data_IF_974164310610
#
_entry.id   IF_974164310610
#
_cell.length_a   1.000
_cell.length_b   1.000
_cell.length_c   1.000
_cell.angle_alpha   90.00
_cell.angle_beta   90.00
_cell.angle_gamma   90.00
#
_symmetry.space_group_name_H-M   'P 1'
#
loop_
_entity.id
_entity.type
_entity.pdbx_description
1 polymer ?
#
# COMPACT_ATOMS: atom_id res chain seq x y z
N UNK A 1 -17.64 -16.38 -8.89
CA UNK A 1 -17.07 -15.01 -8.07
C UNK A 1 -16.87 -16.22 -7.01
N UNK A 2 -16.97 -16.63 -5.96
CA UNK A 2 -16.29 -16.77 -4.87
C UNK A 2 -14.89 -17.88 -5.23
N UNK A 3 -15.23 -18.78 -5.92
CA UNK A 3 -13.68 -19.52 -6.61
C UNK A 3 -12.40 -18.12 -6.98
N UNK A 4 -12.93 -17.06 -7.08
CA UNK A 4 -11.95 -15.73 -7.98
C UNK A 4 -11.53 -15.51 -6.79
N UNK A 5 -12.24 -15.05 -5.49
CA UNK A 5 -11.73 -14.78 -3.91
C UNK A 5 -10.99 -15.42 -3.38
N UNK A 6 -11.32 -16.81 -3.11
CA UNK A 6 -10.65 -17.63 -2.71
C UNK A 6 -8.87 -18.09 -3.59
N UNK A 7 -9.12 -17.93 -4.48
CA UNK A 7 -7.50 -18.37 -5.37
C UNK A 7 -6.68 -16.42 -5.15
N UNK A 8 -7.38 -15.32 -5.18
CA UNK A 8 -6.76 -14.50 -4.91
C UNK A 8 -6.40 -13.95 -3.54
N UNK A 9 -6.89 -14.71 -2.23
CA UNK A 9 -6.41 -15.10 -1.21
C UNK A 9 -5.23 -15.97 -1.40
N UNK A 10 -5.34 -16.98 -2.02
CA UNK A 10 -3.92 -18.24 -1.62
C UNK A 10 -3.15 -17.72 -2.55
N UNK A 11 -3.04 -16.82 -3.63
CA UNK A 11 -1.83 -16.62 -4.27
C UNK A 11 -1.50 -15.08 -4.13
N UNK A 12 -1.99 -14.34 -4.04
CA UNK A 12 -1.48 -13.10 -3.34
C UNK A 12 -1.60 -13.01 -1.60
N UNK A 13 -2.17 -13.62 -0.68
CA UNK A 13 -2.12 -13.49 0.40
C UNK A 13 -0.26 -13.28 0.83
N UNK A 14 -0.21 -12.44 1.81
CA UNK A 14 1.11 -12.40 2.95
C UNK A 14 1.13 -12.24 4.15
N UNK A 15 -0.05 -11.98 4.73
CA UNK A 15 -0.20 -11.88 5.70
C UNK A 15 -1.33 -11.65 6.52
N UNK A 16 -1.86 -11.75 7.37
CA UNK A 16 -3.85 -11.68 8.17
C UNK A 16 -3.87 -10.62 7.49
N UNK A 17 -5.52 -10.94 6.62
CA UNK A 17 -5.96 -9.95 5.57
C UNK A 17 -4.95 -9.11 4.67
N UNK A 18 -3.52 -9.34 4.83
CA UNK A 18 -2.96 -8.33 3.54
C UNK A 18 -2.95 -9.22 2.19
N UNK A 19 -2.88 -8.17 1.42
CA UNK A 19 -3.09 -8.76 0.02
C UNK A 19 -1.66 -7.72 -0.66
N UNK A 20 -0.57 -8.87 -1.45
CA UNK A 20 -0.30 -8.25 -2.79
C UNK A 20 -1.34 -7.77 -4.18
N UNK A 21 -0.37 -6.71 -4.35
CA UNK A 21 -1.70 -6.35 -5.86
C UNK A 21 -0.90 -7.16 -6.76
N UNK A 22 0.56 -7.97 -6.78
CA UNK A 22 1.06 -8.81 -8.24
C UNK A 22 1.66 -9.76 -7.35
N UNK A 23 2.51 -10.61 -8.06
CA UNK A 23 3.56 -11.80 -7.78
C UNK A 23 5.12 -11.13 -8.10
N UNK A 24 4.47 -10.18 -9.30
CA UNK A 24 5.79 -10.11 -10.47
C UNK A 24 6.61 -8.73 -9.86
N UNK A 25 7.85 -9.18 -10.15
CA UNK A 25 8.55 -8.19 -9.31
C UNK A 25 8.13 -6.45 -10.64
N UNK A 26 8.09 -5.34 -9.47
CA UNK A 26 7.68 -3.91 -10.73
C UNK A 26 8.48 -3.20 -11.27
N UNK A 27 10.22 -3.72 -11.14
CA UNK A 27 10.92 -2.86 -11.30
C UNK A 27 11.38 -1.95 -10.54
N UNK A 28 10.87 -1.56 -9.33
CA UNK A 28 10.91 -0.67 -8.37
C UNK A 28 12.07 -1.25 -7.26
N UNK A 29 13.17 -0.08 -6.97
CA UNK A 29 13.64 -0.61 -5.62
C UNK A 29 12.68 -1.19 -4.56
N UNK A 30 13.03 -2.37 -4.18
CA UNK A 30 12.69 -2.65 -2.41
C UNK A 30 11.89 -4.43 -2.91
N UNK A 31 10.91 -5.19 -2.07
CA UNK A 31 9.94 -6.41 -2.35
C UNK A 31 8.92 -5.62 -2.76
N UNK A 32 7.62 -5.87 -3.55
CA UNK A 32 6.57 -5.55 -3.29
C UNK A 32 5.65 -5.77 -1.85
N UNK A 33 5.25 -4.97 -1.17
CA UNK A 33 4.64 -4.97 -0.36
C UNK A 33 2.97 -5.64 0.06
N UNK A 34 2.49 -5.59 1.03
CA UNK A 34 0.76 -5.32 0.87
C UNK A 34 0.84 -4.48 -0.12
N UNK A 35 -0.47 -4.26 -0.60
CA UNK A 35 -0.85 -2.76 -0.92
C UNK A 35 -2.34 -3.20 -0.22
N UNK A 36 -2.62 -1.92 0.41
CA UNK A 36 -3.91 -1.95 1.47
C UNK A 36 -5.37 -1.49 0.96
N UNK A 37 -5.57 -0.77 -0.17
CA UNK A 37 -6.24 -1.04 -1.47
C UNK A 37 -7.09 -1.85 -1.73
N UNK A 38 -6.00 -2.93 -1.85
CA UNK A 38 -6.21 -3.87 -2.42
C UNK A 38 -7.02 -5.26 -1.33
N UNK A 39 -6.67 -4.91 0.12
CA UNK A 39 -6.89 -5.37 1.02
C UNK A 39 -8.05 -4.41 1.60
N UNK A 40 -8.78 -3.61 1.32
CA UNK A 40 -10.10 -3.03 1.38
C UNK A 40 -11.23 -3.67 0.35
N UNK A 41 -10.28 -3.66 -1.13
CA UNK A 41 -11.38 -4.31 -1.91
C UNK A 41 -11.62 -5.77 -1.72
N UNK A 42 -11.14 -6.84 -0.97
CA UNK A 42 -10.99 -7.90 -0.48
C UNK A 42 -12.30 -7.97 0.61
N UNK A 43 -12.37 -6.84 1.54
CA UNK A 43 -13.34 -6.84 2.24
C UNK A 43 -14.69 -6.59 1.49
N UNK A 44 -14.77 -5.49 0.90
CA UNK A 44 -15.66 -5.42 -0.15
C UNK A 44 -16.18 -6.65 -1.04
N UNK A 45 -15.25 -7.46 -1.24
CA UNK A 45 -15.58 -8.64 -2.43
C UNK A 45 -16.29 -9.78 -1.50
N UNK A 46 -15.81 -9.80 -0.09
CA UNK A 46 -16.42 -10.55 1.23
C UNK A 46 -17.43 -10.18 1.68
N UNK A 47 -17.89 -9.34 1.59
CA UNK A 47 -19.45 -8.91 2.01
C UNK A 47 -20.60 -8.89 0.72
N UNK A 48 -20.08 -8.50 -0.11
CA UNK A 48 -20.92 -8.76 -1.30
C UNK A 48 -21.14 -10.27 -1.60
N UNK A 49 -20.11 -11.22 -1.67
CA UNK A 49 -20.26 -12.97 -0.89
C UNK A 49 -20.79 -13.41 0.10
N UNK A 50 -21.47 -12.53 0.01
CA UNK A 50 -22.23 -12.97 2.00
C UNK A 50 -21.37 -13.56 2.69
N UNK A 51 -19.96 -13.47 3.08
CA UNK A 51 -18.86 -13.97 3.91
C UNK A 51 -18.90 -12.99 4.83
N UNK A 52 -19.65 -12.43 5.69
CA UNK A 52 -19.94 -11.19 6.40
C UNK A 52 -18.78 -11.69 7.84
N UNK A 53 -18.56 -12.40 8.23
CA UNK A 53 -17.89 -12.77 9.42
C UNK A 53 -16.71 -12.73 9.11
N UNK A 54 -16.13 -13.33 7.90
CA UNK A 54 -14.13 -13.15 7.23
C UNK A 54 -14.42 -12.35 6.95
N UNK A 55 -15.50 -11.02 6.14
CA UNK A 55 -15.16 -9.64 6.06
C UNK A 55 -14.76 -9.10 7.16
N UNK A 56 -15.69 -9.07 8.25
CA UNK A 56 -15.34 -8.52 9.68
C UNK A 56 -14.14 -8.64 10.47
N UNK A 57 -13.69 -10.41 10.12
CA UNK A 57 -12.22 -10.41 11.32
C UNK A 57 -11.35 -9.68 9.65
N UNK A 58 -11.28 -9.68 8.50
CA UNK A 58 -10.31 -9.09 8.17
C UNK A 58 -10.25 -7.80 8.09
N UNK A 59 -11.55 -6.59 7.88
CA UNK A 59 -11.66 -5.25 8.28
C UNK A 59 -11.02 -4.97 9.56
N UNK A 60 -11.28 -5.69 10.85
CA UNK A 60 -10.95 -5.64 12.21
C UNK A 60 -9.66 -5.68 12.40
N UNK A 61 -8.44 -6.51 11.06
CA UNK A 61 -7.25 -6.38 10.97
C UNK A 61 -6.77 -5.23 10.28
N UNK A 62 -7.25 -4.91 9.49
CA UNK A 62 -6.79 -3.72 8.41
C UNK A 62 -7.27 -2.16 9.50
N UNK A 63 -8.29 -2.14 9.79
CA UNK A 63 -8.68 -0.83 10.98
C UNK A 63 -7.13 -0.53 11.55
N UNK A 64 -6.14 -1.39 12.22
CA UNK A 64 -5.11 -1.55 13.46
C UNK A 64 -3.65 -1.01 12.29
N UNK A 65 -3.85 -0.91 10.94
CA UNK A 65 -2.85 -0.41 10.35
C UNK A 65 -2.81 1.03 10.07
N UNK A 66 -4.13 1.83 10.22
CA UNK A 66 -3.93 2.88 10.40
C UNK A 66 -2.91 3.99 11.00
N UNK A 67 -2.14 5.07 10.65
CA UNK A 67 -1.26 6.04 10.82
C UNK A 67 -1.44 6.39 11.94
N UNK A 68 -0.83 7.24 13.36
CA UNK A 68 -1.30 7.77 14.42
C UNK A 68 -1.90 9.52 13.88
N UNK A 69 -2.39 9.57 12.16
CA UNK A 69 -3.47 10.59 11.47
C UNK A 69 -4.42 9.74 11.32
N UNK A 70 -4.33 8.65 11.34
CA UNK A 70 -6.18 8.18 10.83
C UNK A 70 -5.96 7.55 9.41
N UNK A 71 -4.25 7.74 8.63
CA UNK A 71 -3.92 7.88 7.24
C UNK A 71 -3.80 6.29 6.80
N UNK A 72 -4.24 5.63 6.05
CA UNK A 72 -3.13 4.09 5.57
C UNK A 72 -2.50 4.81 4.54
N UNK A 73 -1.00 3.70 4.98
CA UNK A 73 -0.20 3.90 3.98
C UNK A 73 -0.37 3.04 2.51
N UNK A 74 -0.27 3.72 1.46
CA UNK A 74 -0.62 2.67 0.36
C UNK A 74 -0.20 1.45 0.30
N UNK A 75 1.67 1.11 1.07
CA UNK A 75 2.31 -0.26 0.88
C UNK A 75 2.50 -0.19 2.17
N UNK A 76 2.56 -1.79 2.92
CA UNK A 76 3.32 -2.48 3.62
C UNK A 76 3.82 -3.66 3.90
N UNK A 77 5.08 -3.47 4.56
CA UNK A 77 6.25 -4.58 4.43
C UNK A 77 4.67 -6.00 4.57
N UNK A 78 5.37 -6.88 4.05
CA UNK A 78 4.15 -8.34 3.81
C UNK A 78 3.94 -8.55 5.42
N UNK A 79 4.75 -8.44 6.57
CA UNK A 79 4.41 -8.63 8.09
C UNK A 79 4.00 -7.65 8.58
N UNK A 80 3.25 -6.69 7.67
CA UNK A 80 2.35 -5.65 8.08
C UNK A 80 2.84 -4.80 9.04
N UNK A 81 4.33 -4.86 9.26
CA UNK A 81 5.07 -4.15 10.41
C UNK A 81 5.42 -2.59 10.32
N UNK A 82 5.42 -2.31 8.96
CA UNK A 82 6.22 -0.73 8.50
C UNK A 82 5.68 -0.61 6.74
N UNK A 83 5.33 0.85 6.97
CA UNK A 83 5.09 1.36 5.99
C UNK A 83 5.96 0.95 4.99
N UNK A 84 5.56 0.33 3.21
CA UNK A 84 6.74 0.55 2.18
C UNK A 84 6.94 2.29 1.67
N UNK A 85 7.67 3.22 2.59
CA UNK A 85 8.04 4.04 1.34
C UNK A 85 7.99 4.03 -0.15
N UNK A 86 6.95 4.94 -0.69
CA UNK A 86 7.77 5.44 -1.77
C UNK A 86 9.24 6.26 -1.73
N UNK A 87 10.19 6.03 -1.51
CA UNK A 87 11.28 6.42 -1.76
C UNK A 87 11.73 7.82 -2.69
N UNK A 88 10.52 8.11 -3.57
CA UNK A 88 10.71 9.45 -4.36
C UNK A 88 10.03 10.23 -3.75
N UNK A 89 9.69 10.62 -2.36
CA UNK A 89 9.13 11.18 -1.68
C UNK A 89 10.61 12.23 -0.45
N UNK A 90 11.24 12.73 -1.28
CA UNK A 90 12.10 13.27 -0.57
C UNK A 90 11.83 14.57 -0.32
N UNK A 91 10.47 14.79 -0.16
CA UNK A 91 10.02 16.30 -0.18
C UNK A 91 9.89 17.07 1.04
N UNK A 92 11.09 16.90 1.96
CA UNK A 92 11.46 18.10 2.68
C UNK A 92 12.96 18.46 2.52
N UNK A 93 13.09 19.01 1.46
CA UNK A 93 14.55 19.94 1.41
C UNK A 93 14.03 21.33 2.20
N UNK A 94 14.69 21.43 3.64
CA UNK A 94 14.66 22.59 4.17
C UNK A 94 15.93 23.37 3.64
N UNK A 95 14.90 24.39 3.14
CA UNK A 95 15.87 25.56 2.58
C UNK A 95 16.93 25.70 3.35
N UNK A 96 17.90 25.47 3.86
CA UNK A 96 19.09 26.16 4.71
C UNK A 96 19.03 27.32 4.19
N UNK A 97 18.34 28.46 5.48
CA UNK A 97 18.73 29.67 5.43
C UNK A 97 19.68 30.46 5.10
N UNK A 98 19.73 31.23 4.37
CA UNK A 98 20.67 32.20 4.03
C UNK A 98 21.73 31.59 2.52
N UNK A 99 21.11 30.72 1.30
CA UNK A 99 22.27 30.61 -0.19
C UNK A 99 21.50 31.80 -0.93
N UNK A 100 22.42 32.02 -2.00
CA UNK A 100 22.00 33.42 -2.85
C UNK A 100 20.87 31.63 -4.32
N UNK A 101 20.18 32.80 -4.93
CA UNK A 101 19.53 32.29 -5.75
C UNK A 101 20.05 31.40 -6.65
N UNK A 102 19.93 29.97 -6.63
CA UNK A 102 21.04 29.14 -8.03
C UNK A 102 19.73 29.43 -9.10
N UNK A 103 20.36 29.31 -10.19
CA UNK A 103 20.10 29.85 -11.67
C UNK A 103 19.26 29.04 -12.12
N UNK A 104 17.97 29.08 -12.52
CA UNK A 104 17.13 28.18 -13.50
C UNK A 104 18.17 27.99 -14.55
N UNK A 105 17.98 26.40 -14.66
CA UNK A 105 18.23 25.47 -15.93
C UNK A 105 17.63 24.06 -15.46
N UNK A 106 16.96 23.56 -16.16
CA UNK A 106 15.94 23.47 -16.73
C UNK A 106 14.91 22.27 -17.12
N UNK A 107 14.02 22.17 -17.20
CA UNK A 107 13.07 21.30 -17.96
C UNK A 107 12.47 20.33 -17.21
N UNK A 108 11.32 20.11 -16.93
CA UNK A 108 10.71 18.81 -16.64
C UNK A 108 10.16 17.82 -18.16
N UNK A 109 10.86 16.85 -17.74
CA UNK A 109 10.62 15.71 -19.18
C UNK A 109 9.69 15.34 -18.48
N UNK A 110 8.35 14.78 -18.41
CA UNK A 110 7.05 14.20 -18.35
C UNK A 110 7.19 12.74 -19.65
N UNK A 111 7.45 12.00 -19.70
CA UNK A 111 7.03 10.89 -20.42
C UNK A 111 7.03 9.41 -19.65
#
# INVERSE_FOLDING_TARGET
MLATIDRIREELGVGPGLLRRYRIDDGLPGGEGAFLLCCFELVSALVLAGRHDEAREVFDQLRGYAGPLDLYAEQLAPDGTTPVADRTWTGTRRRPAGGPPAGRRGRCVRC
#
